data_IF_955865371301
#
_entry.id   IF_955865371301
#
_cell.length_a   1.000
_cell.length_b   1.000
_cell.length_c   1.000
_cell.angle_alpha   90.00
_cell.angle_beta   90.00
_cell.angle_gamma   90.00
#
_symmetry.space_group_name_H-M   'P 1'
#
loop_
_entity.id
_entity.type
_entity.pdbx_description
1 polymer ?
#
# COMPACT_ATOMS: atom_id res chain seq x y z
N UNK A 1 -3.72 34.37 -24.03
CA UNK A 1 -1.76 34.21 -24.27
C UNK A 1 -0.81 34.08 -25.18
N UNK A 2 -0.82 35.55 -25.72
CA UNK A 2 -0.27 36.10 -26.81
C UNK A 2 1.25 35.41 -27.34
N UNK A 3 1.60 35.20 -28.39
CA UNK A 3 2.73 34.85 -29.03
C UNK A 3 4.02 35.67 -28.56
N UNK A 4 3.46 36.85 -28.18
CA UNK A 4 4.67 38.38 -28.35
C UNK A 4 5.28 38.17 -26.24
N UNK A 5 4.40 37.56 -25.64
CA UNK A 5 4.91 37.28 -23.89
C UNK A 5 5.86 36.57 -23.84
N UNK A 6 5.70 35.19 -24.95
CA UNK A 6 6.89 34.63 -24.36
C UNK A 6 8.05 34.97 -24.95
N UNK A 7 9.15 35.49 -24.21
CA UNK A 7 10.66 35.90 -24.61
C UNK A 7 11.57 34.93 -23.84
N UNK A 8 12.28 34.14 -23.94
CA UNK A 8 12.75 32.79 -23.57
C UNK A 8 14.18 33.30 -23.01
N UNK A 9 14.97 34.47 -24.04
CA UNK A 9 16.06 35.37 -23.38
C UNK A 9 15.58 36.54 -22.54
N UNK A 10 14.72 36.47 -22.54
CA UNK A 10 14.38 37.48 -20.76
C UNK A 10 15.05 36.51 -19.42
N UNK A 11 16.08 36.43 -19.50
CA UNK A 11 16.30 35.39 -18.28
C UNK A 11 15.82 36.01 -16.58
N UNK A 12 16.12 37.57 -17.02
CA UNK A 12 16.04 38.05 -15.53
C UNK A 12 14.29 38.18 -15.00
N UNK A 13 13.27 38.72 -16.10
CA UNK A 13 12.43 38.24 -15.79
C UNK A 13 11.71 37.02 -15.64
N UNK A 14 12.26 35.86 -16.23
CA UNK A 14 11.98 34.50 -16.12
C UNK A 14 12.08 33.68 -14.79
N UNK A 15 13.96 34.27 -14.28
CA UNK A 15 13.95 34.45 -12.45
C UNK A 15 13.60 35.26 -11.46
N UNK A 16 13.39 36.71 -11.77
CA UNK A 16 12.94 37.34 -10.46
C UNK A 16 11.25 37.88 -11.06
N UNK A 17 10.84 38.11 -12.10
CA UNK A 17 9.44 37.54 -12.58
C UNK A 17 9.56 39.74 -12.02
N UNK A 18 8.46 40.00 -12.25
CA UNK A 18 8.43 41.48 -12.38
C UNK A 18 7.92 41.93 -10.52
N UNK A 19 8.18 41.33 -9.60
CA UNK A 19 7.94 41.34 -8.05
C UNK A 19 8.87 42.38 -7.18
N UNK A 20 9.00 42.87 -6.79
CA UNK A 20 9.80 43.80 -6.26
C UNK A 20 10.89 42.53 -4.76
N UNK A 21 11.83 42.94 -4.90
CA UNK A 21 13.05 42.38 -4.33
C UNK A 21 12.63 42.01 -2.70
N UNK A 22 11.71 43.30 -2.24
CA UNK A 22 11.70 43.10 -1.04
C UNK A 22 10.59 41.85 -0.47
N UNK A 23 10.07 41.34 -1.44
CA UNK A 23 8.52 40.66 -1.68
C UNK A 23 9.62 39.37 -0.86
N UNK A 24 10.59 38.84 -1.91
CA UNK A 24 11.63 37.57 -1.68
C UNK A 24 11.48 37.25 -0.13
N UNK A 25 11.87 38.43 0.47
CA UNK A 25 12.09 38.59 2.07
C UNK A 25 10.51 38.15 2.71
N UNK A 26 9.77 38.47 2.29
CA UNK A 26 8.16 38.56 3.09
C UNK A 26 8.34 37.02 2.43
N UNK A 27 8.21 36.43 1.27
CA UNK A 27 8.43 34.89 1.30
C UNK A 27 8.74 33.91 2.03
N UNK A 28 10.32 34.41 2.27
CA UNK A 28 10.98 33.79 3.03
C UNK A 28 10.44 34.06 4.41
N UNK A 29 9.78 34.94 5.18
CA UNK A 29 9.00 34.86 6.79
C UNK A 29 7.92 34.15 6.54
N UNK A 30 7.38 34.21 5.60
CA UNK A 30 5.86 33.54 5.57
C UNK A 30 6.20 31.92 5.19
N UNK A 31 6.96 31.49 4.40
CA UNK A 31 7.70 30.13 4.12
C UNK A 31 8.14 29.41 5.70
N UNK A 32 8.95 29.99 6.03
CA UNK A 32 9.33 30.20 7.57
C UNK A 32 8.69 29.40 8.37
N UNK A 33 7.38 30.96 8.80
CA UNK A 33 6.18 30.34 9.65
C UNK A 33 5.43 28.74 9.01
N UNK A 34 4.66 28.99 7.78
CA UNK A 34 4.30 28.04 7.19
C UNK A 34 5.41 26.41 7.86
N UNK A 35 6.46 26.64 7.39
CA UNK A 35 7.12 25.38 7.74
C UNK A 35 6.93 24.77 9.24
N UNK A 36 7.32 25.79 10.09
CA UNK A 36 6.77 25.25 11.72
C UNK A 36 5.44 25.46 11.47
N UNK A 37 4.55 25.63 11.56
CA UNK A 37 3.24 25.49 11.33
C UNK A 37 2.99 23.85 10.96
N UNK A 38 3.63 23.69 9.88
CA UNK A 38 3.29 22.15 9.10
C UNK A 38 3.89 21.06 10.21
N UNK A 39 5.46 21.36 11.11
CA UNK A 39 6.17 20.49 12.11
C UNK A 39 5.12 20.55 13.16
N UNK A 40 4.49 21.61 13.36
CA UNK A 40 3.49 21.58 14.86
C UNK A 40 2.28 20.62 14.23
N UNK A 41 1.93 20.40 13.02
CA UNK A 41 0.33 19.91 12.74
C UNK A 41 0.91 18.37 13.07
N UNK A 42 1.94 17.91 11.88
CA UNK A 42 2.32 16.71 12.06
C UNK A 42 2.59 16.22 13.29
N UNK A 43 3.45 16.84 14.26
CA UNK A 43 3.46 16.63 15.66
C UNK A 43 2.49 16.37 16.53
N UNK A 44 1.23 16.98 15.85
CA UNK A 44 -0.22 17.14 16.87
C UNK A 44 -0.86 15.49 16.52
N UNK A 45 -0.57 15.50 14.89
CA UNK A 45 -1.32 14.25 14.47
C UNK A 45 -0.25 12.72 15.18
N UNK A 46 0.76 13.26 15.49
CA UNK A 46 1.58 11.75 16.51
C UNK A 46 2.49 11.10 15.66
N UNK A 47 2.84 9.74 16.14
CA UNK A 47 3.41 9.05 16.27
C UNK A 47 3.16 8.25 14.98
N UNK A 48 1.98 7.45 14.47
CA UNK A 48 1.63 6.77 13.54
C UNK A 48 1.91 7.56 12.29
N UNK A 49 1.80 8.48 11.70
CA UNK A 49 2.30 9.23 10.30
C UNK A 49 3.22 8.75 9.55
N UNK A 50 4.39 8.65 11.18
CA UNK A 50 5.83 8.75 10.95
C UNK A 50 6.30 7.53 9.99
N UNK A 51 5.32 6.02 10.82
CA UNK A 51 5.96 4.97 9.76
C UNK A 51 5.11 5.00 8.77
N UNK A 52 3.77 4.45 9.28
CA UNK A 52 3.14 4.36 7.34
C UNK A 52 1.80 5.24 7.07
N UNK A 53 1.60 5.81 5.91
CA UNK A 53 0.43 6.68 6.22
C UNK A 53 -0.92 6.24 6.10
N UNK A 54 -1.86 6.11 6.50
CA UNK A 54 -3.04 5.38 5.58
C UNK A 54 -4.22 6.36 4.56
N UNK A 55 -4.94 6.17 3.99
CA UNK A 55 -5.41 6.61 2.51
C UNK A 55 -5.72 8.14 3.07
N UNK A 56 -6.67 7.91 4.54
CA UNK A 56 -7.04 9.57 4.99
C UNK A 56 -5.77 10.23 5.53
N UNK A 57 -4.69 9.85 5.98
CA UNK A 57 -3.53 10.76 6.55
C UNK A 57 -2.72 11.07 5.05
N UNK A 58 -2.69 10.66 3.78
CA UNK A 58 -1.93 11.16 2.68
C UNK A 58 -3.45 11.71 1.86
N UNK A 59 -4.63 12.25 2.37
CA UNK A 59 -5.70 12.93 1.78
C UNK A 59 -5.56 14.07 2.73
N UNK A 60 -5.31 14.48 3.81
CA UNK A 60 -4.96 15.21 4.86
C UNK A 60 -3.73 16.30 4.44
N UNK A 61 -2.76 14.87 4.49
CA UNK A 61 -1.42 16.58 3.90
C UNK A 61 -1.64 16.38 2.68
N UNK A 62 -2.03 15.80 1.35
CA UNK A 62 -2.27 16.76 0.25
C UNK A 62 -3.18 17.65 0.03
N UNK A 63 -4.30 17.86 1.07
CA UNK A 63 -4.94 19.17 1.11
C UNK A 63 -4.58 20.16 2.00
N UNK A 64 -3.34 19.88 2.70
CA UNK A 64 -2.53 20.41 3.83
C UNK A 64 -1.49 21.48 2.59
N UNK A 65 -0.83 20.63 2.08
CA UNK A 65 0.15 21.42 0.87
C UNK A 65 -0.35 21.95 0.13
N UNK A 66 -1.61 21.65 -0.35
CA UNK A 66 -2.26 22.49 -1.79
C UNK A 66 -2.88 24.18 -1.38
N UNK A 67 -3.27 23.88 0.04
CA UNK A 67 -3.46 25.09 0.65
C UNK A 67 -2.68 26.19 1.25
N UNK A 68 -1.74 25.30 1.50
CA UNK A 68 -0.51 26.37 1.78
C UNK A 68 0.08 27.30 0.78
N UNK A 69 0.30 26.45 -0.53
CA UNK A 69 0.88 26.87 -1.22
C UNK A 69 0.68 28.44 -2.21
N UNK A 70 -0.78 28.73 -1.88
CA UNK A 70 -1.59 29.70 -2.30
C UNK A 70 -1.30 30.96 -1.35
N UNK A 71 -0.99 30.76 -0.32
CA UNK A 71 -0.79 32.17 0.78
C UNK A 71 1.20 32.54 0.69
N UNK A 72 1.59 31.81 0.35
CA UNK A 72 2.93 31.68 0.75
C UNK A 72 3.26 32.36 -0.76
N UNK A 73 2.75 32.33 -2.10
CA UNK A 73 3.31 32.50 -3.35
C UNK A 73 2.35 33.70 -4.18
N UNK A 74 1.29 33.98 -3.12
CA UNK A 74 0.51 35.37 -3.50
C UNK A 74 0.86 36.86 -2.67
N UNK A 75 1.34 37.70 -2.70
CA UNK A 75 1.35 38.58 -1.66
C UNK A 75 -0.37 39.76 -1.60
N UNK A 76 -1.49 38.89 -2.16
CA UNK A 76 -2.57 39.69 -1.74
C UNK A 76 -3.28 38.63 -0.82
N UNK A 77 -2.49 37.75 -0.48
CA UNK A 77 -3.29 36.57 0.51
C UNK A 77 -2.34 36.60 1.51
N UNK A 78 -3.03 37.18 2.83
CA UNK A 78 -2.77 36.34 3.84
C UNK A 78 -2.44 35.17 4.46
N UNK A 79 -1.79 34.97 5.58
CA UNK A 79 -1.41 33.29 6.35
C UNK A 79 -3.02 32.85 6.70
N UNK A 80 -3.81 33.91 7.14
CA UNK A 80 -4.63 33.46 8.09
C UNK A 80 -5.57 32.21 7.65
N UNK A 81 -6.06 32.38 6.41
CA UNK A 81 -6.47 31.06 5.76
C UNK A 81 -5.98 30.17 5.71
N UNK A 82 -4.19 29.81 5.39
CA UNK A 82 -3.68 28.62 5.69
C UNK A 82 -3.66 28.14 6.73
N UNK A 83 -3.76 28.93 8.27
CA UNK A 83 -3.95 28.59 9.49
C UNK A 83 -5.61 28.20 9.67
N UNK A 84 -6.59 28.69 9.01
CA UNK A 84 -7.74 27.88 9.43
C UNK A 84 -7.76 26.72 8.93
N UNK A 85 -7.19 26.78 7.80
CA UNK A 85 -7.37 25.11 7.11
C UNK A 85 -6.56 24.10 7.45
N UNK A 86 -5.28 24.49 8.28
CA UNK A 86 -4.25 23.68 9.08
C UNK A 86 -5.18 23.29 10.21
N UNK A 87 -5.57 23.84 10.94
CA UNK A 87 -6.78 23.93 12.28
C UNK A 87 -7.63 22.62 11.79
N UNK A 88 -8.24 22.96 10.87
CA UNK A 88 -9.62 22.16 10.01
C UNK A 88 -9.27 20.97 10.06
N UNK A 89 -8.19 21.13 8.89
CA UNK A 89 -7.21 19.76 8.74
C UNK A 89 -7.22 19.05 10.00
N UNK A 90 -6.10 19.19 10.76
CA UNK A 90 -5.40 18.52 11.72
C UNK A 90 -6.70 18.12 12.91
N UNK A 91 -7.89 19.12 13.39
CA UNK A 91 -8.38 18.95 14.14
C UNK A 91 -10.13 17.78 13.42
N UNK A 92 -9.76 17.64 12.28
CA UNK A 92 -10.87 16.62 11.51
C UNK A 92 -10.30 15.57 11.37
N UNK A 93 -8.93 15.66 11.41
CA UNK A 93 -8.04 13.84 11.43
C UNK A 93 -8.04 13.23 12.89
N UNK A 94 -8.04 14.23 13.92
CA UNK A 94 -8.08 13.65 15.26
C UNK A 94 -9.31 13.37 15.67
N UNK A 95 -10.17 14.11 15.32
CA UNK A 95 -11.74 13.40 15.09
C UNK A 95 -12.47 12.15 14.71
N UNK A 96 -11.77 12.27 13.46
CA UNK A 96 -11.96 10.88 12.46
C UNK A 96 -11.25 9.65 13.40
N UNK A 97 -9.68 9.65 13.94
CA UNK A 97 -8.70 8.77 14.25
C UNK A 97 -9.45 8.49 15.74
N UNK A 98 -10.31 9.89 17.01
CA UNK A 98 -10.91 9.11 17.84
C UNK A 98 -12.50 8.44 17.53
N UNK A 99 -13.05 9.11 17.13
CA UNK A 99 -14.30 8.09 16.63
C UNK A 99 -13.76 6.59 15.94
N UNK A 100 -12.56 6.40 15.38
CA UNK A 100 -12.36 4.97 14.89
C UNK A 100 -12.18 4.39 15.88
N UNK A 101 -10.84 4.82 16.56
CA UNK A 101 -10.65 4.48 17.61
C UNK A 101 -11.96 3.36 18.96
N UNK A 102 -12.80 4.08 18.87
CA UNK A 102 -13.84 3.70 19.84
C UNK A 102 -15.09 2.68 19.03
N UNK A 103 -15.17 2.89 17.90
CA UNK A 103 -16.39 2.35 16.88
C UNK A 103 -15.56 1.51 15.82
N UNK A 104 -15.66 0.17 16.03
CA UNK A 104 -15.00 -0.89 15.00
C UNK A 104 -15.61 -0.92 13.94
N UNK A 105 -17.30 -0.45 13.83
CA UNK A 105 -17.72 -0.47 12.26
C UNK A 105 -17.14 1.12 11.53
N UNK A 106 -16.96 1.75 12.21
CA UNK A 106 -16.41 3.46 11.91
C UNK A 106 -15.34 2.65 11.37
N UNK A 107 -14.46 2.49 11.90
CA UNK A 107 -12.56 1.95 11.86
C UNK A 107 -12.90 1.13 10.49
N UNK A 108 -13.60 -0.20 10.11
CA UNK A 108 -13.75 -0.59 9.09
C UNK A 108 -14.03 -0.28 7.99
N UNK A 109 -14.79 0.85 8.46
CA UNK A 109 -15.60 1.84 7.36
C UNK A 109 -14.47 2.46 6.74
N UNK A 110 -13.54 3.27 7.35
CA UNK A 110 -12.97 4.28 7.18
C UNK A 110 -11.26 4.14 7.52
N UNK A 111 -10.82 2.54 7.35
CA UNK A 111 -9.66 2.22 7.65
C UNK A 111 -10.31 0.76 7.03
N UNK A 112 -9.75 -0.04 6.03
CA UNK A 112 -10.29 -1.38 5.57
C UNK A 112 -10.03 -2.57 6.63
N UNK A 113 -10.52 -3.32 6.68
CA UNK A 113 -10.63 -4.56 7.88
C UNK A 113 -9.28 -5.30 7.90
N UNK A 114 -8.61 -5.60 8.32
CA UNK A 114 -7.41 -6.65 7.97
C UNK A 114 -8.28 -8.09 7.64
N UNK A 115 -7.12 -8.81 6.41
CA UNK A 115 -7.75 -9.69 6.14
C UNK A 115 -6.97 -11.26 5.77
N UNK A 116 -7.14 -12.47 5.81
CA UNK A 116 -6.36 -13.54 5.98
C UNK A 116 -5.85 -13.97 4.54
N UNK A 117 -5.18 -13.64 4.11
CA UNK A 117 -4.78 -14.01 2.16
C UNK A 117 -4.46 -15.72 1.67
N UNK A 118 -3.26 -15.93 2.56
CA UNK A 118 -2.98 -17.37 2.94
C UNK A 118 -2.88 -17.89 4.23
N UNK A 119 -3.20 -19.17 4.46
CA UNK A 119 -3.31 -19.44 5.65
C UNK A 119 -3.00 -21.12 5.28
N UNK A 120 -1.78 -21.22 6.06
CA UNK A 120 -0.83 -23.16 6.02
C UNK A 120 -0.54 -23.06 4.66
N UNK A 121 -0.18 -22.34 3.66
CA UNK A 121 0.34 -22.02 2.41
C UNK A 121 -1.37 -22.64 1.60
N UNK A 122 -2.18 -21.91 1.75
CA UNK A 122 -3.41 -22.39 1.30
C UNK A 122 -4.30 -21.28 1.01
N UNK A 123 -4.57 -20.60 0.06
CA UNK A 123 -5.42 -19.52 -0.61
C UNK A 123 -6.30 -19.18 -0.19
N UNK A 124 -7.11 -18.15 0.59
CA UNK A 124 -8.03 -17.75 0.87
C UNK A 124 -9.25 -17.06 0.41
N UNK A 125 -9.64 -17.61 -0.91
CA UNK A 125 -9.73 -17.11 -2.10
C UNK A 125 -10.86 -16.12 -2.50
N UNK A 126 -11.93 -16.47 -1.09
CA UNK A 126 -12.86 -15.31 -0.49
C UNK A 126 -12.55 -13.88 -0.33
N UNK A 127 -11.79 -14.07 0.79
CA UNK A 127 -11.14 -13.00 1.35
C UNK A 127 -10.18 -12.45 0.28
N UNK A 128 -9.47 -12.92 -0.77
CA UNK A 128 -8.95 -12.45 -1.59
C UNK A 128 -10.12 -11.54 -2.90
N UNK A 129 -10.75 -12.20 -3.37
CA UNK A 129 -12.08 -11.70 -3.60
C UNK A 129 -12.36 -10.49 -2.72
N UNK A 130 -12.88 -10.47 -1.61
CA UNK A 130 -13.43 -9.16 -0.95
C UNK A 130 -12.65 -8.16 -0.82
N UNK A 131 -10.88 -8.25 -0.34
CA UNK A 131 -10.03 -7.52 -0.43
C UNK A 131 -9.51 -6.74 -1.71
N UNK A 132 -9.74 -7.61 -3.37
CA UNK A 132 -9.75 -6.91 -4.40
C UNK A 132 -8.45 -7.97 -4.65
N UNK A 133 -7.72 -8.31 -4.04
CA UNK A 133 -6.35 -8.88 -4.40
C UNK A 133 -6.63 -10.21 -5.33
N UNK A 134 -5.72 -9.69 -6.61
CA UNK A 134 -5.55 -10.67 -7.44
C UNK A 134 -4.56 -11.96 -7.25
N UNK A 135 -4.43 -13.02 -7.30
CA UNK A 135 -3.45 -13.83 -7.35
C UNK A 135 -1.84 -13.74 -7.53
N UNK A 136 -2.10 -12.84 -8.65
CA UNK A 136 -0.96 -12.69 -9.25
C UNK A 136 0.09 -11.48 -8.69
N UNK A 137 -0.69 -10.72 -8.03
CA UNK A 137 -0.63 -9.34 -6.91
C UNK A 137 -0.19 -10.38 -5.64
N UNK A 138 -0.75 -11.46 -5.06
CA UNK A 138 -0.11 -11.92 -4.05
C UNK A 138 0.94 -12.54 -4.37
N UNK A 139 1.43 -13.19 -4.91
CA UNK A 139 2.54 -13.97 -5.48
C UNK A 139 3.53 -13.17 -5.84
N UNK A 140 3.07 -11.96 -6.72
CA UNK A 140 4.32 -11.01 -7.23
C UNK A 140 5.02 -10.19 -5.36
N UNK A 141 3.95 -10.26 -4.76
CA UNK A 141 4.50 -9.84 -3.61
C UNK A 141 5.53 -10.89 -2.25
N UNK A 142 5.06 -12.29 -2.59
CA UNK A 142 5.41 -13.40 -2.12
C UNK A 142 6.97 -13.59 -2.86
N UNK A 143 7.37 -13.65 -3.54
CA UNK A 143 8.59 -13.81 -4.77
C UNK A 143 9.33 -12.50 -4.50
N UNK A 144 8.41 -11.02 -3.96
CA UNK A 144 9.37 -9.82 -3.39
C UNK A 144 10.20 -10.53 -1.95
N UNK A 145 9.40 -11.00 -1.15
CA UNK A 145 9.79 -11.83 0.12
C UNK A 145 10.70 -12.87 -0.10
N UNK A 146 11.28 -13.29 -1.47
CA UNK A 146 12.32 -14.26 -1.83
C UNK A 146 11.47 -15.70 -1.54
N UNK A 147 10.11 -15.50 -0.98
CA UNK A 147 9.28 -17.29 -0.98
C UNK A 147 8.85 -17.48 -2.71
N UNK A 148 9.44 -18.99 -2.98
CA UNK A 148 9.33 -19.75 -4.24
C UNK A 148 8.26 -20.32 -4.08
N UNK A 149 7.31 -21.00 -3.56
CA UNK A 149 6.07 -21.66 -3.20
C UNK A 149 5.16 -21.44 -1.91
N UNK A 150 4.03 -21.76 -1.93
CA UNK A 150 2.61 -20.93 -0.70
C UNK A 150 3.28 -22.27 0.43
N UNK A 151 3.83 -23.39 0.53
CA UNK A 151 4.01 -24.16 1.88
C UNK A 151 5.46 -23.56 2.54
N UNK A 152 6.09 -22.44 2.23
CA UNK A 152 6.76 -21.60 2.66
C UNK A 152 5.92 -20.55 3.80
N UNK A 153 5.07 -20.50 3.35
CA UNK A 153 3.62 -19.49 4.13
C UNK A 153 2.49 -20.32 4.99
N UNK A 154 3.03 -20.03 6.24
CA UNK A 154 2.32 -20.20 7.60
C UNK A 154 1.16 -19.09 7.54
N UNK A 155 1.41 -17.20 7.38
CA UNK A 155 0.30 -16.30 7.34
C UNK A 155 0.47 -15.57 6.10
N UNK A 156 0.00 -15.29 5.47
CA UNK A 156 -0.23 -13.70 4.78
C UNK A 156 -1.57 -13.04 4.85
N UNK A 157 -1.17 -11.78 5.68
CA UNK A 157 -2.19 -10.89 5.59
C UNK A 157 -2.25 -9.75 4.56
N UNK A 158 -3.64 -9.00 4.48
CA UNK A 158 -3.40 -7.71 3.55
C UNK A 158 -4.01 -6.60 5.43
N UNK A 159 -3.15 -5.75 5.50
CA UNK A 159 -3.67 -4.73 6.35
C UNK A 159 -4.20 -3.91 5.57
N UNK A 160 -4.77 -3.05 6.92
CA UNK A 160 -5.70 -1.67 6.09
C UNK A 160 -5.17 -0.55 5.09
N UNK A 161 -3.81 -0.57 5.63
CA UNK A 161 -3.10 0.22 4.70
C UNK A 161 -2.80 -0.52 3.07
N UNK A 162 -3.31 -1.70 2.77
CA UNK A 162 -2.74 -1.98 1.14
C UNK A 162 -1.56 -3.19 1.54
N UNK A 163 -0.39 -2.84 2.78
CA UNK A 163 0.94 -3.46 2.72
C UNK A 163 0.62 -5.12 3.41
N UNK A 164 1.40 -6.20 2.73
CA UNK A 164 1.07 -7.61 3.22
C UNK A 164 2.12 -8.15 4.74
N UNK A 165 1.34 -8.53 5.59
CA UNK A 165 2.52 -8.89 6.82
C UNK A 165 3.04 -10.34 6.49
N UNK A 166 4.10 -10.89 6.06
CA UNK A 166 4.58 -12.44 5.93
C UNK A 166 4.68 -13.15 7.02
N UNK A 167 4.01 -14.02 7.85
CA UNK A 167 4.66 -15.08 8.42
C UNK A 167 4.84 -16.23 7.96
N UNK A 168 6.60 -16.45 7.59
CA UNK A 168 6.66 -17.90 6.80
C UNK A 168 6.26 -19.06 8.03
N UNK A 169 6.69 -19.94 7.40
CA UNK A 169 6.07 -21.70 8.05
C UNK A 169 8.25 -21.95 8.63
N UNK A 170 8.11 -22.25 10.05
CA UNK A 170 9.10 -22.92 10.40
C UNK A 170 10.31 -23.47 9.87
N UNK A 171 9.11 -24.79 8.93
CA UNK A 171 9.18 -25.91 8.61
C UNK A 171 8.60 -25.74 7.55
N UNK A 172 9.20 -25.44 6.66
CA UNK A 172 8.15 -25.62 4.91
C UNK A 172 8.02 -26.66 4.59
N UNK A 173 6.34 -27.25 4.16
CA UNK A 173 6.14 -27.66 3.52
C UNK A 173 6.01 -27.70 1.97
N UNK A 174 5.67 -28.47 1.29
CA UNK A 174 5.58 -28.77 -0.14
C UNK A 174 4.43 -27.99 -0.41
N UNK A 175 4.35 -27.28 -1.53
CA UNK A 175 3.31 -26.42 -1.45
C UNK A 175 3.01 -26.00 -3.47
N UNK A 176 2.50 -25.09 -3.69
CA UNK A 176 2.12 -24.93 -4.92
C UNK A 176 3.31 -23.30 -5.23
N UNK A 177 3.82 -23.36 -6.59
CA UNK A 177 4.41 -22.80 -7.36
C UNK A 177 4.11 -21.15 -7.08
N UNK A 178 5.21 -20.20 -6.78
CA UNK A 178 4.33 -18.59 -7.01
C UNK A 178 5.34 -17.88 -7.94
N UNK A 179 6.54 -18.91 -8.56
CA UNK A 179 6.53 -18.67 -10.01
C UNK A 179 5.90 -18.48 -11.43
N UNK A 180 5.87 -17.44 -11.98
CA UNK A 180 4.83 -16.99 -13.10
C UNK A 180 4.75 -18.23 -14.03
N UNK A 181 3.59 -18.86 -14.50
CA UNK A 181 3.83 -19.78 -15.49
C UNK A 181 4.39 -19.36 -16.89
N UNK A 182 4.95 -18.61 -17.31
CA UNK A 182 5.60 -17.67 -18.25
C UNK A 182 7.48 -18.43 -18.14
N UNK A 183 7.63 -18.42 -16.84
CA UNK A 183 8.75 -18.81 -16.69
C UNK A 183 9.05 -20.26 -16.51
N UNK A 184 8.50 -20.82 -17.08
CA UNK A 184 8.76 -22.33 -17.19
C UNK A 184 10.45 -23.02 -16.98
N UNK A 185 11.27 -22.64 -17.10
CA UNK A 185 12.80 -23.00 -16.88
C UNK A 185 13.14 -22.76 -15.66
N UNK A 186 12.47 -22.12 -15.03
CA UNK A 186 12.84 -22.06 -13.53
C UNK A 186 11.56 -22.62 -12.36
N UNK A 187 10.67 -23.09 -13.01
CA UNK A 187 9.01 -24.47 -12.73
C UNK A 187 9.97 -25.14 -12.93
N UNK A 188 10.90 -25.85 -13.82
CA UNK A 188 11.36 -27.15 -14.13
C UNK A 188 12.61 -27.52 -13.15
N UNK A 189 13.45 -26.18 -12.47
CA UNK A 189 14.14 -26.76 -11.86
C UNK A 189 13.66 -26.54 -10.41
N UNK A 190 12.55 -25.97 -10.38
CA UNK A 190 12.34 -26.63 -9.04
C UNK A 190 11.90 -27.76 -8.29
N UNK A 191 12.26 -28.24 -7.33
CA UNK A 191 12.27 -29.80 -6.85
C UNK A 191 10.61 -30.10 -6.81
N UNK A 192 9.82 -30.93 -7.38
CA UNK A 192 8.70 -31.62 -7.11
C UNK A 192 8.88 -32.84 -6.14
N UNK A 193 7.78 -32.64 -5.17
CA UNK A 193 7.26 -33.62 -4.61
C UNK A 193 6.18 -34.21 -5.41
N UNK A 194 6.75 -35.98 -5.35
CA UNK A 194 5.83 -37.14 -5.46
C UNK A 194 5.18 -37.60 -5.42
N UNK A 195 4.92 -37.71 -3.90
CA UNK A 195 4.18 -38.82 -2.86
C UNK A 195 2.58 -37.75 -2.73
N UNK A 196 1.98 -36.51 -2.95
CA UNK A 196 1.05 -35.69 -2.80
C UNK A 196 0.98 -34.62 -4.62
N UNK A 197 -0.25 -34.36 -4.25
CA UNK A 197 -0.78 -33.52 -5.35
C UNK A 197 -1.44 -32.18 -4.16
N UNK A 198 -1.09 -30.69 -5.12
CA UNK A 198 -1.63 -29.69 -5.07
C UNK A 198 -2.48 -28.82 -5.87
N UNK A 199 -3.12 -28.35 -5.19
CA UNK A 199 -4.61 -27.67 -6.31
C UNK A 199 -3.94 -26.38 -6.88
N UNK A 200 -4.08 -26.25 -8.14
CA UNK A 200 -3.44 -25.25 -8.93
C UNK A 200 -4.11 -24.05 -8.41
N UNK A 201 -5.56 -23.80 -8.33
CA UNK A 201 -6.74 -22.43 -7.91
C UNK A 201 -6.00 -22.40 -6.42
N UNK A 202 -6.19 -23.12 -4.88
CA UNK A 202 -5.81 -22.61 -3.84
C UNK A 202 -4.67 -23.06 -3.36
N UNK A 203 -3.92 -23.80 -3.48
CA UNK A 203 -2.69 -24.56 -3.16
C UNK A 203 -2.85 -25.44 -2.05
N UNK A 204 -4.13 -25.88 -1.77
CA UNK A 204 -4.44 -27.56 -0.81
C UNK A 204 -4.04 -28.28 -1.14
N UNK A 205 -3.05 -28.87 -0.17
CA UNK A 205 -2.47 -30.29 -0.92
C UNK A 205 -3.21 -31.49 -0.38
N UNK A 206 -3.08 -32.48 -1.00
CA UNK A 206 -3.75 -33.74 -0.88
C UNK A 206 -2.80 -35.24 -1.36
N UNK A 207 -2.84 -36.04 -0.43
CA UNK A 207 -1.81 -37.52 -0.50
C UNK A 207 -2.54 -38.63 -1.35
N UNK A 208 -1.54 -38.79 -2.68
CA UNK A 208 -1.68 -39.80 -3.33
C UNK A 208 -2.29 -41.09 -3.04
N UNK A 209 -3.53 -41.55 -3.34
CA UNK A 209 -3.56 -41.60 -4.87
C UNK A 209 -5.00 -40.93 -4.65
N UNK A 210 -5.19 -40.02 -5.88
CA UNK A 210 -6.04 -39.13 -6.10
C UNK A 210 -6.93 -39.49 -7.33
N UNK A 211 -8.14 -39.53 -7.64
CA UNK A 211 -8.63 -39.68 -8.68
C UNK A 211 -8.80 -38.06 -9.39
N UNK A 212 -8.66 -38.42 -10.95
CA UNK A 212 -9.44 -37.34 -11.87
C UNK A 212 -10.12 -36.39 -10.95
N UNK A 213 -11.63 -37.21 -10.67
CA UNK A 213 -12.94 -36.82 -10.46
C UNK A 213 -12.61 -36.13 -8.92
N UNK A 214 -11.75 -36.12 -7.99
CA UNK A 214 -11.32 -35.51 -7.31
C UNK A 214 -11.53 -33.85 -7.19
N UNK A 215 -12.75 -33.28 -6.47
CA UNK A 215 -12.50 -32.27 -6.35
C UNK A 215 -11.72 -31.20 -4.93
N UNK A 216 -11.37 -31.08 -5.10
CA UNK A 216 -10.28 -29.86 -3.96
C UNK A 216 -11.56 -29.79 -2.89
N UNK A 217 -10.99 -30.31 -1.39
CA UNK A 217 -12.05 -29.72 -0.48
C UNK A 217 -12.12 -28.82 -0.03
N UNK A 218 -11.16 -27.60 0.00
CA UNK A 218 -11.08 -26.04 0.12
C UNK A 218 -11.95 -25.03 -0.85
N UNK A 219 -11.50 -25.46 -2.37
CA UNK A 219 -12.16 -24.60 -3.46
C UNK A 219 -12.97 -25.40 -4.68
N UNK A 220 -13.10 -26.51 -4.75
CA UNK A 220 -14.23 -27.51 -5.21
C UNK A 220 -13.42 -27.55 -6.93
N UNK A 221 -11.97 -27.37 -7.08
CA UNK A 221 -11.12 -26.79 -8.42
C UNK A 221 -10.81 -28.53 -8.33
N UNK A 222 -10.82 -29.10 -9.67
CA UNK A 222 -10.43 -30.82 -10.08
C UNK A 222 -8.80 -30.60 -10.52
N UNK A 223 -7.90 -29.37 -10.59
CA UNK A 223 -7.03 -29.00 -11.09
C UNK A 223 -5.71 -29.45 -10.30
N UNK A 224 -5.16 -30.16 -10.22
CA UNK A 224 -4.01 -30.71 -9.70
C UNK A 224 -2.81 -30.96 -10.10
N UNK A 225 -1.43 -30.07 -9.53
CA UNK A 225 -0.55 -30.74 -10.03
C UNK A 225 1.07 -31.21 -9.02
N UNK A 226 2.49 -31.19 -9.51
CA UNK A 226 3.07 -31.85 -8.28
C UNK A 226 3.37 -30.36 -7.17
N UNK A 227 3.23 -30.52 -6.36
CA UNK A 227 4.06 -29.34 -5.53
C UNK A 227 5.77 -29.59 -5.46
N UNK A 228 5.88 -27.83 -5.20
CA UNK A 228 7.29 -27.97 -4.95
C UNK A 228 7.39 -27.92 -3.73
N UNK A 229 8.70 -28.92 -3.28
CA UNK A 229 9.51 -29.27 -2.16
C UNK A 229 10.04 -28.20 -1.11
N UNK A 230 10.84 -27.26 -0.56
CA UNK A 230 11.47 -26.86 -0.38
C UNK A 230 12.90 -27.82 0.16
N UNK A 231 14.49 -26.85 -0.59
CA UNK A 231 15.44 -28.02 -0.20
C UNK A 231 15.65 -27.47 1.38
N UNK A 232 15.95 -28.90 2.04
CA UNK A 232 15.91 -28.77 3.26
C UNK A 232 17.91 -28.32 3.58
#
# INVERSE_FOLDING_TARGET
>A
MNPDDIKIDDWLRIFYGELPASYFIEVIIRMTFVYLLLMVCIRIMGRRMASQLNRNEMAALTSLAAAIGMPVLSPDRGLLPAIAIAIIIVAGQRWISRIASRNEKFEAITQDDMEILVKDGVLELKAMQHSRITRERLFAELRAASILHLGQVRRLYIEANGKFTLIENEKPKPGLSVIPNEDQELIEEQPKANDRLVCKNCGNTMFQPLKPENECNHCKDVNWIPPIKSEA
#
